data_IF_870575590646
#
_entry.id   IF_870575590646
#
_cell.length_a   1.000
_cell.length_b   1.000
_cell.length_c   1.000
_cell.angle_alpha   90.00
_cell.angle_beta   90.00
_cell.angle_gamma   90.00
#
_symmetry.space_group_name_H-M   'P 1'
#
loop_
_entity.id
_entity.type
_entity.pdbx_description
1 polymer ?
#
# COMPACT_ATOMS: atom_id res chain seq x y z
N UNK A 1 -34.58 61.01 -8.66
CA UNK A 1 -34.35 59.50 -9.25
C UNK A 1 -32.98 59.48 -9.65
N UNK A 2 -32.20 58.98 -8.76
CA UNK A 2 -30.61 58.57 -9.57
C UNK A 2 -29.89 56.89 -8.80
N UNK A 3 -30.84 55.91 -9.05
CA UNK A 3 -30.21 55.21 -8.89
C UNK A 3 -29.63 54.40 -9.62
N UNK A 4 -28.65 54.98 -10.22
CA UNK A 4 -27.78 54.06 -11.84
C UNK A 4 -26.57 53.78 -11.39
N UNK A 5 -26.00 54.33 -10.31
CA UNK A 5 -24.75 53.51 -9.61
C UNK A 5 -24.19 52.58 -8.90
N UNK A 6 -25.44 51.83 -8.63
CA UNK A 6 -24.63 50.36 -7.36
C UNK A 6 -24.76 49.15 -8.51
N UNK A 7 -25.49 48.90 -10.14
CA UNK A 7 -25.24 48.23 -10.32
C UNK A 7 -23.68 48.03 -11.15
N UNK A 8 -23.17 48.43 -11.62
CA UNK A 8 -21.49 48.11 -11.52
C UNK A 8 -21.37 47.73 -10.66
N UNK A 9 -21.04 48.26 -9.16
CA UNK A 9 -20.37 47.79 -8.05
C UNK A 9 -20.72 46.71 -7.68
N UNK A 10 -21.92 45.86 -8.26
CA UNK A 10 -22.40 44.65 -7.69
C UNK A 10 -22.18 43.51 -8.93
N UNK A 11 -21.96 44.11 -9.93
CA UNK A 11 -21.16 43.14 -11.27
C UNK A 11 -19.61 43.39 -10.97
N UNK A 12 -18.85 43.86 -10.62
CA UNK A 12 -17.63 43.75 -10.11
C UNK A 12 -17.41 42.81 -9.13
N UNK A 13 -18.09 43.29 -7.82
CA UNK A 13 -18.19 42.20 -7.07
C UNK A 13 -18.54 40.77 -6.78
N UNK A 14 -19.13 40.53 -8.34
CA UNK A 14 -19.88 39.37 -8.62
C UNK A 14 -18.59 38.59 -9.52
N UNK A 15 -18.30 39.52 -10.21
CA UNK A 15 -17.17 38.72 -10.99
C UNK A 15 -15.54 38.75 -10.31
N UNK A 16 -15.41 39.83 -8.78
CA UNK A 16 -14.31 39.55 -7.94
C UNK A 16 -14.72 38.40 -6.87
N UNK A 17 -16.02 37.93 -6.75
CA UNK A 17 -16.33 36.46 -6.02
C UNK A 17 -15.90 35.13 -6.93
N UNK A 18 -16.39 35.61 -7.96
CA UNK A 18 -16.35 34.32 -9.09
C UNK A 18 -14.71 34.00 -9.22
N UNK A 19 -14.15 35.17 -9.15
CA UNK A 19 -12.37 34.80 -9.58
C UNK A 19 -11.57 33.96 -7.97
N UNK A 20 -12.27 34.68 -6.60
CA UNK A 20 -12.16 33.63 -5.78
C UNK A 20 -12.45 32.35 -5.65
N UNK A 21 -13.38 32.17 -6.50
CA UNK A 21 -14.41 30.59 -6.47
C UNK A 21 -13.02 29.60 -7.32
N UNK A 22 -13.06 30.59 -7.88
CA UNK A 22 -12.22 29.49 -9.06
C UNK A 22 -10.73 29.19 -8.70
N UNK A 23 -10.10 30.00 -8.01
CA UNK A 23 -8.80 29.84 -7.47
C UNK A 23 -8.79 29.06 -6.41
N UNK A 24 -9.80 29.25 -5.42
CA UNK A 24 -9.84 28.45 -3.74
C UNK A 24 -10.23 26.70 -3.42
N UNK A 25 -10.42 25.84 -4.65
CA UNK A 25 -10.61 24.47 -4.95
C UNK A 25 -10.06 23.91 -6.39
N UNK A 26 -8.79 24.40 -6.89
CA UNK A 26 -7.82 23.40 -7.06
C UNK A 26 -7.13 22.79 -5.97
N UNK A 27 -8.05 21.93 -5.29
CA UNK A 27 -7.57 21.25 -4.45
C UNK A 27 -6.83 20.01 -5.22
N UNK A 28 -5.41 20.35 -5.13
CA UNK A 28 -4.56 18.57 -5.99
C UNK A 28 -5.32 17.70 -5.77
N UNK A 29 -5.62 16.82 -6.33
CA UNK A 29 -7.01 15.71 -6.11
C UNK A 29 -5.70 14.63 -6.02
N UNK A 30 -5.60 14.28 -5.29
CA UNK A 30 -4.31 13.00 -4.88
C UNK A 30 -5.71 11.96 -5.18
N UNK A 31 -5.02 11.34 -6.58
CA UNK A 31 -5.66 10.15 -6.61
C UNK A 31 -5.55 8.84 -5.75
N UNK A 32 -6.34 8.00 -5.82
CA UNK A 32 -6.78 6.87 -4.90
C UNK A 32 -7.24 5.63 -5.26
N UNK A 33 -6.18 4.32 -5.28
CA UNK A 33 -7.16 3.05 -5.16
C UNK A 33 -7.42 2.74 -4.46
N UNK A 34 -8.42 2.04 -4.53
CA UNK A 34 -9.24 0.79 -3.02
C UNK A 34 -9.33 -0.22 -4.16
N UNK A 35 -9.12 -1.51 -3.00
CA UNK A 35 -9.44 -2.81 -3.01
C UNK A 35 -9.75 -3.08 -1.88
N UNK A 36 -10.79 -4.15 -1.92
CA UNK A 36 -10.67 -5.23 -0.57
C UNK A 36 -11.33 -6.33 -1.30
N UNK A 37 -10.71 -7.50 -0.81
CA UNK A 37 -10.80 -8.90 -0.56
C UNK A 37 -11.93 -9.46 0.72
N UNK A 38 -12.36 -10.73 0.16
CA UNK A 38 -13.48 -11.48 1.49
C UNK A 38 -13.23 -12.90 0.70
N UNK A 39 -12.24 -13.50 0.60
CA UNK A 39 -11.97 -14.76 0.18
C UNK A 39 -11.19 -15.35 0.43
N UNK A 40 -10.52 -16.69 0.78
CA UNK A 40 -9.73 -17.81 0.86
C UNK A 40 -8.92 -17.19 0.09
N UNK A 41 -7.67 -16.86 -0.39
CA UNK A 41 -6.28 -16.65 -1.34
C UNK A 41 -5.74 -17.13 -1.35
N UNK A 42 -5.49 -17.92 0.65
CA UNK A 42 -4.65 -18.82 0.53
C UNK A 42 -4.88 -19.39 1.86
N UNK A 43 -4.26 -20.81 2.40
CA UNK A 43 -4.20 -21.47 3.63
C UNK A 43 -3.74 -21.09 4.56
N UNK A 44 -2.78 -19.83 4.30
CA UNK A 44 -2.07 -19.03 5.39
C UNK A 44 -2.37 -17.79 5.54
N UNK A 45 -2.69 -17.31 4.62
CA UNK A 45 -3.17 -15.82 4.82
C UNK A 45 -4.29 -15.09 5.24
N UNK A 46 -4.80 -14.48 5.11
CA UNK A 46 -5.85 -13.34 5.61
C UNK A 46 -6.77 -13.57 4.70
N UNK A 47 -8.46 -14.08 4.76
CA UNK A 47 -9.37 -14.22 4.47
C UNK A 47 -10.14 -12.46 4.02
N UNK A 48 -9.62 -11.59 5.04
CA UNK A 48 -10.12 -10.06 4.91
C UNK A 48 -9.42 -9.93 5.00
N UNK A 49 -9.51 -8.89 4.26
CA UNK A 49 -8.55 -7.32 4.35
C UNK A 49 -9.03 -6.54 2.88
N UNK A 50 -8.11 -5.40 3.44
CA UNK A 50 -8.51 -3.65 2.20
C UNK A 50 -6.91 -3.39 1.79
N UNK A 51 -6.47 -2.97 0.92
CA UNK A 51 -5.65 -2.27 -0.24
C UNK A 51 -5.91 -0.97 -0.41
N UNK A 52 -5.63 -0.19 0.09
CA UNK A 52 -5.16 1.26 -0.49
C UNK A 52 -3.58 2.01 -0.98
N UNK A 53 -4.18 2.84 -2.34
CA UNK A 53 -2.67 3.58 -2.56
C UNK A 53 -3.41 4.71 -3.10
N UNK A 54 -2.45 5.50 -2.09
CA UNK A 54 -2.70 7.38 -2.02
C UNK A 54 -1.54 8.06 -2.70
N UNK A 55 -1.79 8.82 -4.27
CA UNK A 55 -0.87 9.82 -4.44
C UNK A 55 -0.63 10.72 -3.17
N UNK A 56 0.67 11.17 -3.33
CA UNK A 56 1.13 12.13 -2.03
C UNK A 56 1.75 13.64 -2.43
N UNK A 57 2.56 13.47 -3.66
CA UNK A 57 3.12 14.25 -4.21
C UNK A 57 3.03 13.59 -5.94
N UNK A 58 3.89 14.46 -6.63
CA UNK A 58 4.67 14.49 -7.85
C UNK A 58 5.62 13.07 -7.74
N UNK A 59 5.83 12.80 -6.78
CA UNK A 59 7.09 11.56 -7.00
C UNK A 59 6.66 10.22 -6.22
N UNK A 60 5.70 10.82 -5.25
CA UNK A 60 5.39 9.65 -3.73
C UNK A 60 4.37 9.00 -3.81
N UNK A 61 3.76 7.70 -3.96
CA UNK A 61 2.55 7.33 -3.43
C UNK A 61 3.19 6.69 -2.01
N UNK A 62 1.73 6.40 -1.24
CA UNK A 62 1.73 5.45 -0.17
C UNK A 62 1.11 4.30 -0.55
N UNK A 63 1.32 3.00 0.02
CA UNK A 63 0.60 1.65 -0.08
C UNK A 63 0.14 1.81 1.91
N UNK A 64 -1.02 1.45 1.78
CA UNK A 64 -1.59 0.78 3.09
C UNK A 64 -2.48 -0.42 2.55
N UNK A 65 -1.91 -1.61 3.39
CA UNK A 65 -2.99 -2.74 3.35
C UNK A 65 -3.29 -2.99 4.80
N UNK A 66 -4.34 -3.08 4.99
CA UNK A 66 -5.12 -3.76 6.23
C UNK A 66 -5.62 -5.14 6.16
N UNK A 67 -5.35 -6.06 7.07
CA UNK A 67 -5.40 -7.34 7.19
C UNK A 67 -5.94 -7.72 8.58
N UNK A 68 -7.25 -8.93 8.09
CA UNK A 68 -8.36 -9.66 9.33
C UNK A 68 -7.96 -10.60 9.35
N UNK A 69 -7.25 -11.08 10.37
CA UNK A 69 -7.27 -12.44 10.42
C UNK A 69 -8.65 -13.00 11.16
N UNK A 70 -9.06 -14.41 10.69
CA UNK A 70 -10.73 -14.72 11.25
C UNK A 70 -10.36 -16.02 12.24
N UNK A 71 -11.11 -16.83 13.05
CA UNK A 71 -11.14 -17.49 14.04
C UNK A 71 -10.36 -18.82 13.04
N UNK A 72 -10.44 -19.21 11.93
CA UNK A 72 -10.35 -20.15 11.30
C UNK A 72 -8.67 -20.04 10.45
N UNK A 73 -8.71 -19.05 9.95
CA UNK A 73 -7.27 -18.58 10.11
C UNK A 73 -6.16 -18.78 10.81
N UNK A 74 -6.19 -17.89 12.06
CA UNK A 74 -5.42 -18.40 13.42
C UNK A 74 -5.18 -19.98 13.81
N UNK A 75 -6.63 -20.68 13.65
CA UNK A 75 -6.06 -21.97 13.96
C UNK A 75 -5.37 -22.56 12.87
N UNK A 76 -5.37 -22.23 11.32
CA UNK A 76 -4.79 -22.71 10.33
C UNK A 76 -3.11 -22.50 10.83
N UNK A 77 -3.06 -21.19 10.79
CA UNK A 77 -1.66 -20.45 11.52
C UNK A 77 -1.06 -20.91 12.52
N UNK A 78 -1.42 -20.91 12.98
CA UNK A 78 -0.96 -22.20 14.84
C UNK A 78 -0.96 -23.71 14.37
N UNK A 79 -1.96 -24.08 13.56
CA UNK A 79 -1.43 -25.43 13.69
C UNK A 79 -0.81 -26.08 12.74
N UNK A 80 0.22 -24.81 11.12
CA UNK A 80 1.31 -25.00 10.18
C UNK A 80 1.99 -24.54 11.01
N UNK A 81 2.44 -23.64 11.39
CA UNK A 81 3.74 -22.65 12.17
C UNK A 81 4.40 -23.12 13.11
N UNK A 82 3.60 -23.59 14.23
CA UNK A 82 3.88 -24.29 15.53
C UNK A 82 5.01 -25.30 15.82
N UNK A 83 5.58 -25.57 14.60
CA UNK A 83 6.79 -26.57 14.02
C UNK A 83 7.42 -26.32 13.07
N UNK A 84 6.84 -25.59 12.39
CA UNK A 84 7.75 -24.69 10.46
C UNK A 84 8.67 -24.20 11.07
N UNK A 85 9.75 -24.23 10.13
CA UNK A 85 10.87 -23.19 9.50
C UNK A 85 10.40 -21.96 8.97
N UNK A 86 9.33 -21.77 8.33
CA UNK A 86 8.71 -21.27 7.59
C UNK A 86 8.02 -20.14 8.83
N UNK A 87 7.69 -18.38 7.93
CA UNK A 87 6.71 -17.95 8.83
C UNK A 87 5.89 -17.14 7.72
N UNK A 88 4.86 -16.41 7.98
CA UNK A 88 4.11 -15.51 7.66
C UNK A 88 4.16 -14.57 6.90
N UNK A 89 3.88 -13.76 5.97
CA UNK A 89 4.10 -12.33 5.26
C UNK A 89 3.27 -11.78 4.29
N UNK A 90 3.54 -10.25 4.21
CA UNK A 90 2.89 -10.29 2.96
C UNK A 90 4.19 -8.98 2.68
N UNK A 91 3.76 -9.11 1.03
CA UNK A 91 4.57 -8.29 0.20
C UNK A 91 3.81 -7.53 -0.40
N UNK A 92 4.17 -6.73 -0.92
CA UNK A 92 3.98 -4.95 -1.87
C UNK A 92 4.89 -4.82 -2.80
N UNK A 93 4.68 -5.38 -3.91
CA UNK A 93 5.76 -5.00 -5.35
C UNK A 93 4.97 -4.30 -6.19
N UNK A 94 5.97 -3.52 -6.74
CA UNK A 94 5.24 -2.42 -7.83
C UNK A 94 5.94 -3.13 -8.94
N UNK A 95 4.18 -3.53 -9.99
CA UNK A 95 4.90 -5.05 -11.23
C UNK A 95 5.93 -4.00 -12.12
N UNK A 96 5.20 -2.59 -12.33
CA UNK A 96 6.34 -2.17 -13.36
C UNK A 96 7.45 -1.49 -12.83
N UNK A 97 8.02 -1.66 -11.89
CA UNK A 97 9.11 -1.32 -11.86
C UNK A 97 9.94 0.10 -12.01
N UNK A 98 8.76 0.67 -11.50
CA UNK A 98 9.07 2.65 -11.43
C UNK A 98 9.37 3.18 -10.08
N UNK A 99 9.12 2.53 -9.24
CA UNK A 99 8.77 3.13 -7.62
C UNK A 99 9.64 2.21 -6.83
N UNK A 100 10.81 2.98 -6.01
CA UNK A 100 11.47 2.23 -4.60
C UNK A 100 10.90 2.16 -3.55
N UNK A 101 10.37 1.36 -3.17
CA UNK A 101 10.05 1.03 -1.22
C UNK A 101 11.00 2.10 -0.68
N UNK A 102 10.94 3.04 0.23
CA UNK A 102 11.39 4.14 1.24
C UNK A 102 11.14 3.92 2.24
N UNK A 103 9.93 3.51 3.28
CA UNK A 103 10.21 3.11 4.38
C UNK A 103 8.42 2.47 4.66
N UNK A 104 8.69 1.61 5.48
CA UNK A 104 8.23 -0.14 5.88
C UNK A 104 7.28 0.81 7.00
N UNK A 105 6.45 -0.16 7.63
CA UNK A 105 5.99 -0.07 9.10
C UNK A 105 5.12 -1.41 8.73
N UNK A 106 5.12 -1.93 10.15
CA UNK A 106 3.90 -2.88 10.37
C UNK A 106 3.72 -2.90 11.93
N UNK A 107 2.39 -3.25 12.31
CA UNK A 107 2.11 -3.64 13.87
C UNK A 107 1.57 -4.81 13.69
N UNK A 108 2.23 -6.01 12.73
CA UNK A 108 2.59 -7.45 12.78
C UNK A 108 3.15 -8.34 13.66
N UNK A 109 3.22 -9.11 15.20
CA UNK A 109 3.83 -9.32 15.67
C UNK A 109 5.19 -9.89 15.27
N UNK A 110 6.16 -8.96 16.00
CA UNK A 110 7.40 -9.15 15.74
C UNK A 110 8.11 -9.31 14.05
N UNK A 111 7.91 -7.92 13.84
CA UNK A 111 8.06 -7.63 11.86
C UNK A 111 9.23 -7.88 11.80
N UNK A 112 9.83 -8.56 11.12
CA UNK A 112 11.23 -8.05 10.13
C UNK A 112 10.68 -8.04 8.77
N UNK A 113 11.77 -6.82 8.69
CA UNK A 113 11.61 -6.22 7.24
C UNK A 113 12.20 -6.54 6.35
N UNK A 114 11.80 -6.35 5.08
CA UNK A 114 12.88 -7.00 3.95
C UNK A 114 12.58 -5.52 2.74
N UNK A 115 13.17 -5.30 1.98
CA UNK A 115 13.55 -4.59 0.85
C UNK A 115 14.31 -5.66 -0.27
N UNK A 116 13.02 -6.26 -0.85
CA UNK A 116 13.86 -7.16 -2.28
C UNK A 116 14.53 -6.95 -3.20
N UNK A 117 15.55 -7.19 -3.57
CA UNK A 117 16.77 -6.92 -4.63
C UNK A 117 16.87 -8.61 -5.61
N UNK A 118 16.26 -9.35 -5.75
CA UNK A 118 15.78 -10.76 -5.72
C UNK A 118 16.02 -10.82 -7.36
N UNK A 119 16.23 -9.97 -8.29
CA UNK A 119 16.20 -9.67 -9.29
C UNK A 119 17.91 -9.08 -9.85
N UNK A 120 18.55 -9.99 -10.55
CA UNK A 120 20.14 -9.49 -11.00
C UNK A 120 20.38 -8.25 -11.83
N UNK A 121 19.79 -7.58 -12.21
CA UNK A 121 19.49 -6.66 -13.40
C UNK A 121 18.87 -5.64 -13.16
N UNK A 122 18.29 -5.28 -12.11
CA UNK A 122 17.15 -3.72 -11.67
C UNK A 122 17.78 -3.13 -10.58
N UNK A 123 18.43 -2.13 -11.03
CA UNK A 123 19.10 -1.26 -9.69
C UNK A 123 17.59 -0.73 -8.77
N UNK A 124 17.03 -1.54 -8.22
CA UNK A 124 15.91 -0.90 -7.31
C UNK A 124 15.31 -1.91 -6.06
N UNK A 125 14.41 -1.18 -5.15
CA UNK A 125 13.67 -2.05 -3.93
C UNK A 125 12.53 -1.64 -4.72
N UNK A 126 12.01 -2.48 -5.55
CA UNK A 126 10.54 -2.47 -5.85
C UNK A 126 9.57 -2.85 -5.17
N UNK A 127 10.28 -4.03 -4.01
CA UNK A 127 8.72 -4.94 -3.09
C UNK A 127 9.22 -4.13 -1.56
N UNK A 128 8.25 -3.92 -1.00
CA UNK A 128 8.21 -4.27 0.36
C UNK A 128 7.75 -5.88 0.61
N UNK A 129 8.68 -6.51 1.87
CA UNK A 129 8.34 -7.60 2.11
C UNK A 129 8.01 -6.53 4.06
N UNK A 130 7.19 -7.55 4.51
CA UNK A 130 6.78 -7.68 6.10
C UNK A 130 6.54 -9.25 6.70
N UNK A 131 8.00 -10.13 7.29
CA UNK A 131 7.60 -11.41 8.01
C UNK A 131 7.37 -10.99 9.41
N UNK A 132 6.02 -11.91 9.66
CA UNK A 132 5.68 -12.06 11.21
C UNK A 132 6.87 -13.49 12.02
N UNK A 133 8.04 -12.87 12.76
CA UNK A 133 8.33 -13.77 13.64
C UNK A 133 7.98 -14.64 14.55
N UNK A 134 6.61 -14.05 15.18
CA UNK A 134 6.07 -14.49 16.43
C UNK A 134 4.28 -14.79 15.62
N UNK A 135 4.30 -16.12 14.39
CA UNK A 135 2.92 -16.19 14.35
C UNK A 135 2.12 -16.79 15.16
N UNK A 136 2.58 -17.27 16.20
CA UNK A 136 1.54 -17.49 17.31
C UNK A 136 1.13 -16.64 17.70
N UNK A 137 1.70 -15.18 18.12
CA UNK A 137 1.17 -14.07 18.62
C UNK A 137 0.16 -13.43 18.31
N UNK A 138 -0.07 -14.22 16.63
CA UNK A 138 -1.68 -13.21 16.05
C UNK A 138 -2.92 -13.65 16.92
N UNK A 139 -3.98 -12.71 16.54
CA UNK A 139 -5.16 -12.97 17.11
C UNK A 139 -6.10 -12.47 16.15
N UNK A 140 -6.96 -13.49 16.07
CA UNK A 140 -8.33 -13.14 15.27
C UNK A 140 -9.39 -11.93 15.79
N UNK A 141 -9.79 -11.41 14.74
CA UNK A 141 -10.70 -9.97 14.77
C UNK A 141 -9.75 -8.83 15.11
N UNK A 142 -8.14 -8.88 15.23
CA UNK A 142 -7.40 -7.84 15.52
C UNK A 142 -7.05 -7.78 13.87
N UNK A 143 -7.08 -5.88 13.83
CA UNK A 143 -6.43 -5.46 12.48
C UNK A 143 -5.01 -5.30 12.34
N UNK A 144 -4.30 -5.97 11.46
CA UNK A 144 -3.36 -5.52 11.38
C UNK A 144 -2.59 -5.15 9.90
N UNK A 145 -1.53 -3.94 9.86
CA UNK A 145 -1.65 -3.22 8.75
C UNK A 145 0.07 -3.66 8.47
N UNK A 146 0.28 -3.46 7.32
CA UNK A 146 1.50 -3.08 6.10
C UNK A 146 1.59 -1.67 5.34
N UNK A 147 2.26 -1.17 5.21
CA UNK A 147 2.65 0.10 4.68
C UNK A 147 3.53 0.23 4.43
N UNK A 148 3.82 0.83 3.01
CA UNK A 148 5.50 1.25 2.20
C UNK A 148 5.10 2.66 1.45
N UNK A 149 6.29 3.45 1.48
CA UNK A 149 6.01 4.60 1.07
C UNK A 149 6.68 3.98 -0.38
N UNK A 150 6.46 4.25 -1.30
CA UNK A 150 7.23 4.22 -2.91
C UNK A 150 7.47 6.18 -3.10
N UNK A 151 8.80 5.78 -3.86
CA UNK A 151 9.43 7.26 -4.31
C UNK A 151 9.71 6.86 -5.94
N UNK A 152 9.79 7.26 -6.98
CA UNK A 152 9.84 7.57 -8.19
C UNK A 152 11.85 7.78 -8.30
N UNK A 153 12.30 6.56 -8.82
CA UNK A 153 14.03 6.39 -8.85
C UNK A 153 14.19 7.49 -10.39
N UNK A 154 13.42 7.11 -11.56
CA UNK A 154 13.93 7.19 -12.97
C UNK A 154 13.12 7.97 -13.80
N UNK A 155 11.53 8.05 -13.83
CA UNK A 155 10.73 9.14 -14.54
C UNK A 155 9.51 8.90 -14.31
N UNK A 156 8.91 9.45 -14.99
CA UNK A 156 7.31 9.50 -14.71
C UNK A 156 6.29 8.30 -15.39
N UNK A 157 5.70 7.75 -14.31
CA UNK A 157 5.23 6.54 -14.90
C UNK A 157 4.27 5.88 -14.09
N UNK A 158 3.39 4.96 -14.57
CA UNK A 158 2.02 4.30 -13.79
C UNK A 158 2.64 3.64 -12.75
N UNK A 159 2.78 3.54 -11.77
CA UNK A 159 2.60 2.64 -10.33
C UNK A 159 1.29 1.89 -10.44
N UNK A 160 1.79 0.09 -10.72
CA UNK A 160 1.11 -0.76 -10.27
C UNK A 160 1.79 -1.63 -9.23
N UNK A 161 0.72 -1.61 -8.40
CA UNK A 161 0.96 -2.43 -6.91
C UNK A 161 0.19 -3.81 -7.26
N UNK A 162 1.19 -4.68 -7.08
CA UNK A 162 0.48 -5.92 -6.43
C UNK A 162 0.68 -6.20 -4.68
N UNK A 163 -0.41 -6.99 -4.25
CA UNK A 163 -0.13 -7.72 -2.97
C UNK A 163 -0.43 -8.96 -2.41
N UNK A 164 0.82 -9.38 -2.31
CA UNK A 164 0.71 -11.27 -2.03
C UNK A 164 1.01 -11.27 -0.01
N UNK A 165 0.47 -12.64 0.12
CA UNK A 165 0.93 -13.20 1.24
C UNK A 165 1.53 -14.13 0.61
N UNK A 166 3.02 -14.14 1.88
CA UNK A 166 3.77 -14.75 1.53
C UNK A 166 3.93 -16.12 2.75
N UNK A 167 4.84 -16.80 2.65
CA UNK A 167 5.51 -17.94 3.31
C UNK A 167 6.83 -17.65 3.02
N UNK A 168 7.78 -17.61 4.14
CA UNK A 168 8.94 -17.08 3.49
C UNK A 168 10.01 -17.81 5.11
N UNK A 169 11.14 -18.55 5.38
CA UNK A 169 12.18 -19.11 5.62
C UNK A 169 13.43 -18.09 6.22
N UNK A 170 14.20 -18.26 6.97
CA UNK A 170 15.25 -17.56 7.33
C UNK A 170 16.56 -18.35 6.45
N UNK A 171 17.33 -17.57 5.17
CA UNK A 171 18.50 -18.55 4.34
C UNK A 171 19.69 -17.44 5.17
N UNK A 172 19.81 -18.17 6.12
CA UNK A 172 20.88 -18.04 7.29
C UNK A 172 22.52 -17.80 6.04
N UNK A 173 22.43 -18.26 4.93
CA UNK A 173 23.62 -18.04 3.84
C UNK A 173 23.62 -16.66 3.52
N UNK A 174 22.23 -16.13 3.03
CA UNK A 174 22.30 -15.10 2.59
C UNK A 174 21.58 -13.26 3.44
N UNK A 175 21.24 -14.17 5.00
CA UNK A 175 21.05 -13.26 5.88
C UNK A 175 19.89 -12.30 5.44
N UNK A 176 19.03 -13.30 4.99
CA UNK A 176 16.94 -12.42 4.29
C UNK A 176 16.52 -13.58 4.39
N UNK A 177 15.12 -13.13 4.55
CA UNK A 177 13.75 -14.25 4.13
C UNK A 177 13.48 -14.80 3.61
N UNK A 178 13.30 -15.54 2.79
CA UNK A 178 13.64 -15.99 1.32
C UNK A 178 11.89 -16.80 0.97
N UNK A 179 11.14 -16.06 0.06
CA UNK A 179 10.01 -16.54 -0.10
C UNK A 179 9.62 -17.80 -0.94
N UNK A 180 8.97 -18.83 -0.24
CA UNK A 180 8.90 -20.19 -0.57
C UNK A 180 7.55 -20.77 -1.44
N UNK A 181 6.43 -20.04 -0.88
CA UNK A 181 4.90 -19.46 -1.12
C UNK A 181 4.48 -18.62 -1.29
N UNK A 182 4.31 -18.01 -2.03
CA UNK A 182 3.02 -16.90 -2.43
C UNK A 182 1.69 -16.82 -2.83
N UNK A 183 0.25 -16.36 -2.60
CA UNK A 183 -0.63 -15.93 -3.07
C UNK A 183 -1.40 -14.58 -3.00
N UNK A 184 -2.03 -13.66 -4.32
CA UNK A 184 -2.32 -12.91 -4.47
C UNK A 184 -3.73 -12.49 -3.40
N UNK A 185 -3.49 -11.42 -2.65
CA UNK A 185 -4.64 -10.77 -2.06
C UNK A 185 -5.23 -10.19 -2.80
N UNK A 186 -4.77 -9.17 -3.68
CA UNK A 186 -5.20 -8.05 -4.31
C UNK A 186 -4.37 -7.51 -5.53
N UNK A 187 -4.76 -6.73 -6.08
CA UNK A 187 -4.04 -5.75 -7.21
C UNK A 187 -4.45 -4.08 -6.75
N UNK A 188 -4.28 -3.07 -6.61
CA UNK A 188 -4.50 -2.06 -6.98
C UNK A 188 -3.60 -1.54 -7.98
N UNK A 189 -4.06 -1.14 -9.20
CA UNK A 189 -3.18 -0.26 -10.54
C UNK A 189 -4.33 1.10 -9.72
N UNK A 190 -2.87 2.25 -9.67
CA UNK A 190 -2.60 3.22 -9.62
C UNK A 190 -2.49 3.94 -10.69
N UNK A 191 -2.52 4.25 -11.80
CA UNK A 191 -2.06 5.37 -12.30
C UNK A 191 -1.68 6.50 -11.50
N UNK A 192 -0.88 6.99 -11.24
CA UNK A 192 -0.06 7.73 -10.86
C UNK A 192 0.55 8.79 -11.96
N UNK A 193 -0.87 9.69 -12.17
CA UNK A 193 -0.83 10.64 -13.34
C UNK A 193 -0.10 11.76 -12.92
N UNK A 194 1.20 11.36 -13.46
CA UNK A 194 2.18 12.70 -12.74
C UNK A 194 2.21 13.93 -13.82
N UNK A 195 2.05 15.02 -13.20
CA UNK A 195 1.61 16.62 -14.40
C UNK A 195 3.04 16.50 -15.52
#
# INVERSE_FOLDING_TARGET
MKKKKLLPLCLGTLMFLAAFQSTAFAATQYDRAYSSWTSENASYGPDDGNYEVTSWDDNRCKTTTNVIYDSTDITSIRSYYNNDDCYPGLDITDVNNNFNSTVISSNIPDPHFDWDNDFPWTNGDEEAEVTCESPLSLSSGTQYYFYSWFEEEYSSGTATFQLNTSQSYWDSYNDEYQTTAYSQLGAGELTVDLP
#
